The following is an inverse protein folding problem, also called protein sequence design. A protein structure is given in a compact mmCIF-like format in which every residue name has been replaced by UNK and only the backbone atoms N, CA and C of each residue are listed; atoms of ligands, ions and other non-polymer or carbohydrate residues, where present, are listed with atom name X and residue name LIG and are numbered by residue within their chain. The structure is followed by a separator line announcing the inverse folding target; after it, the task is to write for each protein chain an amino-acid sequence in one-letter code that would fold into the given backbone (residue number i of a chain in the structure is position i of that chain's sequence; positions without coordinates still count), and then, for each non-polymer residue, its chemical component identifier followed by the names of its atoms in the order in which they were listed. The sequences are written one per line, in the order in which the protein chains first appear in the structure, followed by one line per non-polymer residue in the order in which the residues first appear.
data_IF_788875745204
#
_entry.id   IF_788875745204
#
_cell.length_a   1.000
_cell.length_b   1.000
_cell.length_c   1.000
_cell.angle_alpha   90.00
_cell.angle_beta   90.00
_cell.angle_gamma   90.00
#
_symmetry.space_group_name_H-M   'P 1'
#
loop_
_entity.id
_entity.type
_entity.pdbx_description
1 polymer ?
#
# COMPACT_ATOMS: atom_id res chain seq x y z
N UNK A 1 -34.90 45.67 26.74
CA UNK A 1 -33.73 44.44 27.90
C UNK A 1 -33.14 44.32 27.74
N UNK A 2 -31.79 44.35 28.53
CA UNK A 2 -30.46 43.64 28.22
C UNK A 2 -30.38 42.69 27.87
N UNK A 3 -29.27 41.90 27.15
CA UNK A 3 -29.34 40.79 26.54
C UNK A 3 -28.49 40.02 27.88
N UNK A 4 -29.44 38.94 27.66
CA UNK A 4 -28.84 37.49 28.89
C UNK A 4 -27.44 36.72 29.15
N UNK A 5 -26.81 37.67 28.02
CA UNK A 5 -25.12 37.92 27.94
C UNK A 5 -24.50 38.34 28.96
N UNK A 6 -25.19 39.15 29.71
CA UNK A 6 -24.07 39.56 30.84
C UNK A 6 -24.01 38.93 32.07
N UNK A 7 -25.34 38.02 32.32
CA UNK A 7 -25.05 37.30 33.80
C UNK A 7 -24.30 36.14 33.19
N UNK A 8 -23.74 35.91 32.19
CA UNK A 8 -23.15 34.46 33.20
C UNK A 8 -21.20 35.21 32.91
N UNK A 9 -20.78 36.72 32.91
CA UNK A 9 -19.80 36.93 33.11
C UNK A 9 -19.04 36.91 34.20
N UNK A 10 -19.72 37.12 35.55
CA UNK A 10 -19.63 37.16 37.12
C UNK A 10 -19.15 36.14 38.11
N UNK A 11 -19.18 35.03 36.87
CA UNK A 11 -18.64 33.71 37.65
C UNK A 11 -17.01 33.74 37.79
N UNK A 12 -16.45 34.10 39.18
CA UNK A 12 -14.76 34.03 39.89
C UNK A 12 -13.60 33.19 39.12
N UNK A 13 -12.79 33.88 38.06
CA UNK A 13 -11.82 33.98 37.35
C UNK A 13 -10.91 32.50 38.07
N UNK A 14 -11.42 31.96 38.71
CA UNK A 14 -10.58 30.48 39.36
C UNK A 14 -11.31 28.95 39.32
N UNK A 15 -11.61 28.82 37.74
CA UNK A 15 -11.88 27.51 37.43
C UNK A 15 -11.25 27.01 35.87
N UNK A 16 -10.22 25.82 35.78
CA UNK A 16 -10.11 25.76 34.08
C UNK A 16 -11.33 25.76 33.61
N UNK A 17 -12.34 26.92 33.17
CA UNK A 17 -13.04 26.45 32.43
C UNK A 17 -13.26 25.79 30.97
N UNK A 18 -13.86 24.83 31.01
CA UNK A 18 -13.77 23.60 30.18
C UNK A 18 -13.59 24.53 28.59
N UNK A 19 -12.51 25.00 27.91
CA UNK A 19 -13.04 25.51 26.68
C UNK A 19 -13.45 25.32 25.55
N UNK A 20 -13.76 23.67 25.55
CA UNK A 20 -14.17 22.77 24.28
C UNK A 20 -15.71 23.05 24.42
N UNK A 21 -16.61 24.00 25.04
CA UNK A 21 -17.69 24.45 24.79
C UNK A 21 -17.92 25.49 23.50
N UNK A 22 -16.87 26.49 23.85
CA UNK A 22 -17.10 28.05 22.98
C UNK A 22 -16.80 27.57 21.52
N UNK A 23 -15.55 26.65 21.71
CA UNK A 23 -15.20 26.08 20.24
C UNK A 23 -16.13 25.50 19.20
N UNK A 24 -17.02 24.73 19.90
CA UNK A 24 -18.04 24.05 19.67
C UNK A 24 -19.39 24.64 19.47
N UNK A 25 -19.52 25.72 20.06
CA UNK A 25 -20.38 26.94 20.10
C UNK A 25 -20.40 27.86 18.58
N UNK A 26 -19.17 28.12 18.44
CA UNK A 26 -18.80 29.11 17.49
C UNK A 26 -18.48 27.98 16.16
N UNK A 27 -18.63 26.61 16.05
CA UNK A 27 -18.86 25.91 14.58
C UNK A 27 -20.02 25.92 14.62
N UNK A 28 -21.06 25.66 15.46
CA UNK A 28 -22.14 25.33 15.25
C UNK A 28 -23.13 26.39 15.22
N UNK A 29 -22.94 26.94 15.06
CA UNK A 29 -23.29 28.64 14.96
C UNK A 29 -23.61 29.21 13.19
N UNK A 30 -22.71 28.71 12.81
CA UNK A 30 -23.05 28.67 11.05
C UNK A 30 -23.03 27.31 10.70
N UNK A 31 -24.15 26.68 10.55
CA UNK A 31 -24.29 25.16 9.98
C UNK A 31 -23.82 25.09 8.66
N UNK A 32 -24.08 26.09 7.71
CA UNK A 32 -23.92 26.08 5.88
C UNK A 32 -22.37 25.64 5.68
N UNK A 33 -21.96 26.76 6.83
CA UNK A 33 -20.27 26.69 6.58
C UNK A 33 -19.17 25.95 7.11
N UNK A 34 -19.66 25.55 7.99
CA UNK A 34 -18.91 23.89 8.79
C UNK A 34 -19.13 23.29 8.47
N UNK A 35 -20.33 23.36 7.57
CA UNK A 35 -20.22 21.59 6.88
C UNK A 35 -19.40 21.78 5.29
N UNK A 36 -19.46 23.43 4.68
CA UNK A 36 -18.22 23.22 3.25
C UNK A 36 -16.71 23.30 4.11
N UNK A 37 -16.52 23.50 5.47
CA UNK A 37 -15.51 23.25 6.16
C UNK A 37 -15.18 21.84 5.90
N UNK A 38 -16.34 20.88 6.73
CA UNK A 38 -16.27 20.05 6.87
C UNK A 38 -15.88 19.02 5.54
N UNK A 39 -16.52 19.09 4.50
CA UNK A 39 -16.31 18.59 2.82
C UNK A 39 -14.82 18.65 2.40
N UNK A 40 -14.40 20.16 2.84
CA UNK A 40 -12.92 20.72 2.39
C UNK A 40 -12.06 19.75 3.24
N UNK A 41 -12.63 19.72 4.77
CA UNK A 41 -11.23 18.95 5.35
C UNK A 41 -11.19 17.05 5.22
N UNK A 42 -12.02 16.57 4.97
CA UNK A 42 -12.78 15.69 4.50
C UNK A 42 -12.30 14.89 3.26
N UNK A 43 -12.30 15.53 2.55
CA UNK A 43 -11.61 15.62 1.10
C UNK A 43 -10.01 15.66 1.58
N UNK A 44 -9.71 16.64 1.96
CA UNK A 44 -7.82 16.40 1.89
C UNK A 44 -7.68 15.19 3.11
N UNK A 45 -7.73 15.15 4.06
CA UNK A 45 -7.79 13.39 4.88
C UNK A 45 -8.13 12.47 3.83
N UNK A 46 -9.37 12.51 3.30
CA UNK A 46 -9.43 11.24 2.21
C UNK A 46 -8.25 10.91 1.04
N UNK A 47 -7.56 12.04 0.63
CA UNK A 47 -6.76 12.65 -0.20
C UNK A 47 -5.41 11.98 0.25
N UNK A 48 -5.30 12.00 1.56
CA UNK A 48 -3.61 11.62 2.35
C UNK A 48 -4.22 9.89 2.47
N UNK A 49 -5.27 9.67 3.29
CA UNK A 49 -5.48 7.86 2.71
C UNK A 49 -5.37 6.88 1.63
N UNK A 50 -6.00 7.84 0.45
CA UNK A 50 -5.55 7.60 -1.18
C UNK A 50 -3.93 7.39 -1.32
N UNK A 51 -3.67 8.46 -0.91
CA UNK A 51 -1.63 8.38 -1.68
C UNK A 51 -1.01 7.81 -0.70
N UNK A 52 -1.22 7.64 0.61
CA UNK A 52 -0.92 6.98 1.42
C UNK A 52 -1.12 4.97 1.43
N UNK A 53 -2.08 4.76 0.59
CA UNK A 53 -2.70 3.67 0.32
C UNK A 53 -1.91 2.97 -0.55
N UNK A 54 -1.81 3.43 -1.61
CA UNK A 54 -1.11 3.24 -3.07
C UNK A 54 -0.11 3.10 -2.62
N UNK A 55 0.74 4.33 -1.74
CA UNK A 55 2.40 4.31 -1.53
C UNK A 55 2.85 2.94 -1.08
N UNK A 56 1.99 2.16 -0.12
CA UNK A 56 2.10 1.10 0.60
C UNK A 56 1.73 -0.18 -0.33
N UNK A 57 0.43 0.19 -1.18
CA UNK A 57 0.58 -1.33 -2.17
C UNK A 57 1.02 -1.38 -2.85
N UNK A 58 1.25 -0.60 -3.45
CA UNK A 58 2.50 -0.94 -4.84
C UNK A 58 3.68 -1.98 -3.96
N UNK A 59 4.84 -1.52 -3.38
CA UNK A 59 5.19 -2.63 -2.67
C UNK A 59 4.69 -3.87 -2.20
N UNK A 60 3.83 -3.91 -1.89
CA UNK A 60 3.06 -4.94 -1.62
C UNK A 60 2.52 -5.71 -2.72
N UNK A 61 1.70 -5.28 -3.85
CA UNK A 61 2.14 -5.79 -5.16
C UNK A 61 3.37 -6.57 -5.81
N UNK A 62 4.35 -6.48 -5.79
CA UNK A 62 5.69 -6.83 -5.77
C UNK A 62 5.86 -7.81 -5.07
N UNK A 63 5.38 -7.70 -3.85
CA UNK A 63 5.85 -9.01 -3.05
C UNK A 63 4.48 -10.19 -3.14
N UNK A 64 3.16 -10.10 -3.84
CA UNK A 64 2.46 -10.75 -3.55
C UNK A 64 2.74 -12.38 -3.88
N UNK A 65 3.56 -12.61 -4.92
CA UNK A 65 4.18 -14.11 -5.01
C UNK A 65 4.90 -14.48 -4.32
N UNK A 66 5.64 -14.06 -3.37
CA UNK A 66 6.77 -14.32 -2.17
C UNK A 66 5.77 -14.39 -1.27
N UNK A 67 5.07 -13.59 -0.61
CA UNK A 67 4.17 -14.16 0.50
C UNK A 67 3.12 -15.03 0.00
N UNK A 68 2.76 -15.62 -1.14
CA UNK A 68 2.10 -16.92 -0.95
C UNK A 68 3.34 -18.28 -1.28
N UNK A 69 4.49 -17.98 -1.22
CA UNK A 69 5.90 -18.89 -1.51
C UNK A 69 6.14 -19.29 0.14
N UNK A 70 6.53 -21.00 0.22
CA UNK A 70 7.08 -21.45 1.20
C UNK A 70 9.07 -21.37 0.73
N UNK A 71 9.36 -20.18 1.92
CA UNK A 71 10.93 -20.31 1.55
C UNK A 71 11.89 -19.84 2.64
N UNK A 72 12.78 -20.39 3.32
CA UNK A 72 13.55 -19.43 4.34
C UNK A 72 14.64 -18.23 3.46
N UNK A 73 14.78 -18.78 2.43
CA UNK A 73 15.92 -17.69 1.61
C UNK A 73 15.35 -18.50 0.08
N UNK A 74 15.95 -16.97 -0.52
CA UNK A 74 15.95 -16.86 -1.87
C UNK A 74 16.98 -16.71 -2.59
N UNK A 75 17.59 -17.82 -3.43
CA UNK A 75 18.56 -17.86 -4.72
C UNK A 75 18.14 -16.65 -6.02
N UNK A 76 18.51 -16.14 -6.17
CA UNK A 76 18.52 -15.41 -7.47
C UNK A 76 20.06 -15.13 -7.94
N UNK A 77 19.79 -14.34 -9.41
CA UNK A 77 20.98 -14.17 -9.92
C UNK A 77 21.25 -12.57 -9.11
N UNK A 78 22.71 -12.10 -9.18
CA UNK A 78 23.39 -10.49 -8.81
C UNK A 78 22.68 -9.75 -9.75
N UNK A 79 22.16 -10.09 -10.92
CA UNK A 79 21.28 -8.98 -11.45
C UNK A 79 20.18 -8.39 -11.45
N UNK A 80 19.58 -9.62 -10.11
CA UNK A 80 18.21 -9.03 -9.95
C UNK A 80 17.44 -7.70 -9.45
N UNK A 81 16.93 -7.37 -9.95
CA UNK A 81 15.84 -5.91 -9.91
C UNK A 81 15.18 -5.73 -9.00
N UNK A 82 13.95 -6.54 -9.25
CA UNK A 82 12.55 -6.84 -8.69
C UNK A 82 12.06 -8.12 -9.38
N UNK A 83 10.87 -8.55 -8.69
CA UNK A 83 10.05 -10.03 -8.96
C UNK A 83 9.93 -10.49 -10.54
N UNK A 84 9.62 -9.35 -11.12
CA UNK A 84 9.06 -9.62 -12.66
C UNK A 84 10.89 -9.63 -13.64
N UNK A 85 11.88 -8.82 -13.05
CA UNK A 85 13.17 -9.03 -13.67
C UNK A 85 14.15 -9.93 -13.17
N UNK A 86 14.01 -10.73 -12.35
CA UNK A 86 14.51 -11.31 -11.61
C UNK A 86 16.61 -11.93 -11.72
N UNK A 87 16.53 -11.78 -13.05
CA UNK A 87 17.92 -12.28 -14.29
C UNK A 87 17.47 -13.88 -14.26
N UNK A 88 18.49 -14.59 -14.58
CA UNK A 88 18.63 -15.74 -14.75
C UNK A 88 20.23 -16.36 -13.92
N UNK A 89 20.55 -17.47 -13.57
CA UNK A 89 21.65 -18.34 -13.08
C UNK A 89 21.70 -19.58 -13.35
N UNK A 90 22.67 -20.63 -13.59
CA UNK A 90 22.61 -21.71 -13.75
C UNK A 90 21.71 -22.92 -12.78
N UNK A 91 21.14 -23.54 -12.89
CA UNK A 91 20.68 -24.55 -12.33
C UNK A 91 21.20 -25.53 -11.15
N UNK A 92 22.87 -25.67 -11.78
CA UNK A 92 23.98 -26.38 -10.89
C UNK A 92 24.44 -25.43 -9.33
N UNK A 93 24.45 -24.49 -9.66
CA UNK A 93 24.31 -23.14 -8.38
C UNK A 93 23.55 -23.73 -7.74
N UNK A 94 21.81 -23.81 -7.73
CA UNK A 94 21.12 -24.44 -6.90
C UNK A 94 21.40 -25.97 -6.22
N UNK A 95 21.67 -26.71 -7.50
CA UNK A 95 22.32 -28.25 -6.96
C UNK A 95 23.52 -28.03 -5.65
N UNK A 96 24.35 -27.20 -5.92
CA UNK A 96 25.45 -27.27 -4.86
C UNK A 96 24.55 -26.95 -3.83
N UNK A 97 23.64 -25.63 -3.67
CA UNK A 97 23.24 -24.98 -2.38
C UNK A 97 22.36 -26.23 -1.95
N UNK A 98 21.28 -27.37 -2.52
CA UNK A 98 20.60 -28.23 -2.67
C UNK A 98 21.48 -29.38 -1.36
N UNK A 99 23.01 -29.53 -1.63
CA UNK A 99 23.77 -30.33 -1.24
C UNK A 99 24.40 -30.55 0.40
N UNK A 100 23.77 -28.46 0.71
CA UNK A 100 23.93 -28.31 1.68
C UNK A 100 23.28 -29.20 3.49
N UNK A 101 24.03 -29.80 4.27
CA UNK A 101 23.44 -30.27 5.18
C UNK A 101 22.43 -29.56 6.11
N UNK A 102 22.74 -27.86 6.01
CA UNK A 102 21.46 -27.15 6.57
C UNK A 102 20.12 -26.92 5.51
N UNK A 103 20.23 -27.58 4.21
CA UNK A 103 19.08 -27.42 3.20
C UNK A 103 18.07 -28.38 3.60
N UNK A 104 17.03 -28.46 3.94
CA UNK A 104 15.78 -29.47 4.03
C UNK A 104 15.70 -29.78 2.23
N UNK A 105 15.31 -28.92 1.71
CA UNK A 105 15.00 -28.61 0.23
C UNK A 105 15.06 -27.43 -1.09
N UNK A 106 15.32 -27.29 -2.19
CA UNK A 106 15.59 -26.00 -2.79
C UNK A 106 15.04 -26.24 -4.50
N UNK A 107 14.25 -25.57 -4.42
CA UNK A 107 12.85 -26.08 -5.76
C UNK A 107 13.41 -24.30 -6.60
N UNK A 108 13.84 -25.19 -8.17
CA UNK A 108 14.12 -23.75 -9.23
C UNK A 108 12.72 -23.55 -9.18
N UNK A 109 12.51 -22.19 -9.61
CA UNK A 109 11.51 -21.42 -10.37
C UNK A 109 11.82 -21.01 -11.50
N UNK A 110 10.71 -20.97 -12.53
CA UNK A 110 11.16 -20.55 -14.07
C UNK A 110 10.29 -19.65 -14.28
N UNK A 111 10.41 -18.36 -15.15
CA UNK A 111 9.29 -17.79 -15.12
C UNK A 111 9.57 -17.26 -17.27
N UNK A 112 8.44 -17.13 -17.36
CA UNK A 112 8.33 -17.16 -19.28
C UNK A 112 7.49 -16.07 -19.18
N UNK A 113 7.09 -15.30 -20.27
CA UNK A 113 6.36 -14.60 -21.09
C UNK A 113 5.95 -15.09 -22.27
N UNK A 114 4.70 -15.70 -22.96
CA UNK A 114 3.94 -15.88 -23.90
C UNK A 114 2.75 -15.44 -24.48
N UNK A 115 2.43 -15.70 -25.93
CA UNK A 115 1.53 -14.92 -26.33
C UNK A 115 0.56 -15.81 -25.60
N UNK A 116 -1.16 -15.40 -25.27
CA UNK A 116 -1.94 -16.16 -25.47
C UNK A 116 -3.23 -16.08 -26.23
N UNK A 117 -3.15 -16.98 -26.90
CA UNK A 117 -4.94 -16.81 -27.96
C UNK A 117 -5.44 -17.80 -27.46
N UNK A 118 -6.78 -17.03 -27.23
CA UNK A 118 -7.70 -17.99 -26.79
C UNK A 118 -9.32 -17.86 -28.02
N UNK A 119 -8.66 -17.86 -29.16
CA UNK A 119 -9.62 -17.94 -30.20
C UNK A 119 -10.60 -17.08 -30.01
N UNK A 120 -10.48 -16.09 -29.95
CA UNK A 120 -11.62 -14.87 -29.95
C UNK A 120 -11.35 -13.69 -29.98
N UNK A 121 -11.27 -13.20 -31.05
CA UNK A 121 -10.57 -11.78 -31.24
C UNK A 121 -9.78 -11.81 -31.88
N UNK A 122 -8.59 -10.81 -32.31
CA UNK A 122 -7.31 -9.95 -33.00
C UNK A 122 -6.11 -10.21 -31.70
N UNK A 123 -6.66 -9.51 -30.50
CA UNK A 123 -5.60 -9.41 -29.14
C UNK A 123 -4.92 -10.80 -29.12
N UNK A 124 -3.74 -10.56 -28.91
CA UNK A 124 -2.84 -11.48 -28.05
C UNK A 124 -1.95 -11.08 -27.12
N UNK A 125 -2.73 -10.78 -25.74
CA UNK A 125 -2.11 -10.30 -24.36
C UNK A 125 -1.11 -11.26 -24.21
N UNK A 126 -0.12 -11.37 -23.80
CA UNK A 126 0.86 -11.93 -22.92
C UNK A 126 1.10 -12.01 -21.90
N UNK A 127 0.46 -13.45 -21.40
CA UNK A 127 0.84 -14.06 -20.12
C UNK A 127 1.95 -14.53 -19.79
N UNK A 128 1.84 -14.24 -18.13
CA UNK A 128 3.23 -14.58 -17.36
C UNK A 128 2.94 -16.08 -16.70
N UNK A 129 3.99 -16.73 -17.31
CA UNK A 129 4.08 -18.13 -17.08
C UNK A 129 5.38 -18.30 -16.00
N UNK A 130 4.94 -19.25 -14.54
CA UNK A 130 5.45 -19.70 -13.64
C UNK A 130 5.75 -21.27 -14.08
N UNK A 131 7.10 -21.66 -14.12
CA UNK A 131 7.27 -23.04 -13.86
C UNK A 131 7.49 -23.63 -12.59
N UNK A 132 7.30 -24.17 -12.18
CA UNK A 132 7.68 -25.32 -10.72
C UNK A 132 7.75 -26.39 -10.94
N UNK A 133 8.83 -27.57 -9.81
CA UNK A 133 8.32 -28.83 -9.48
C UNK A 133 6.98 -28.76 -8.47
N UNK A 134 6.14 -29.29 -9.15
CA UNK A 134 4.79 -30.10 -7.84
C UNK A 134 5.09 -30.18 -6.87
N UNK A 135 6.26 -31.62 -7.09
CA UNK A 135 6.53 -32.24 -5.62
C UNK A 135 7.21 -30.96 -4.65
N UNK A 136 7.66 -29.98 -4.79
CA UNK A 136 8.30 -29.47 -3.85
C UNK A 136 6.91 -28.55 -2.94
N UNK A 137 5.99 -28.46 -3.63
CA UNK A 137 4.73 -27.90 -2.93
C UNK A 137 5.16 -26.35 -2.42
N UNK A 138 5.82 -25.47 -3.16
CA UNK A 138 6.49 -24.21 -2.90
C UNK A 138 5.36 -23.33 -2.51
N UNK A 139 4.02 -23.86 -2.85
CA UNK A 139 3.09 -22.53 -2.99
C UNK A 139 2.15 -22.61 -1.84
N UNK A 140 1.91 -22.08 -1.10
CA UNK A 140 0.99 -21.50 0.20
C UNK A 140 -0.50 -21.85 0.10
N UNK A 141 -0.86 -21.63 -1.08
CA UNK A 141 -2.27 -21.40 -1.01
C UNK A 141 -3.24 -22.87 -1.39
N UNK A 142 -4.52 -23.12 -0.49
CA UNK A 142 -4.69 -24.10 -1.00
C UNK A 142 -5.77 -24.35 -2.29
N UNK A 143 -5.71 -23.67 -2.92
CA UNK A 143 -6.87 -23.25 -4.78
C UNK A 143 -5.90 -23.72 -5.23
N UNK A 144 -4.15 -23.86 -4.80
CA UNK A 144 -3.00 -23.90 -5.71
C UNK A 144 -2.90 -25.89 -5.56
N UNK A 145 -2.92 -26.11 -4.17
CA UNK A 145 -2.21 -27.63 -3.48
C UNK A 145 -3.23 -28.53 -3.92
N UNK A 146 -4.55 -28.22 -3.75
CA UNK A 146 -5.87 -28.85 -4.21
C UNK A 146 -5.73 -29.78 -5.64
N UNK A 147 -5.09 -28.98 -6.72
CA UNK A 147 -5.26 -29.40 -8.21
C UNK A 147 -3.93 -29.88 -8.48
N UNK A 148 -2.44 -29.42 -8.04
CA UNK A 148 -1.14 -29.37 -7.91
C UNK A 148 -1.12 -30.53 -9.07
N UNK A 149 -1.66 -31.81 -8.66
CA UNK A 149 -1.12 -33.12 -9.77
C UNK A 149 -2.51 -32.93 -11.10
N UNK A 150 -2.96 -31.81 -11.26
CA UNK A 150 -3.19 -31.35 -12.71
C UNK A 150 -2.14 -31.18 -13.83
N UNK A 151 -0.77 -30.51 -13.19
CA UNK A 151 0.44 -30.32 -13.69
C UNK A 151 1.00 -31.06 -14.35
N UNK A 152 0.96 -32.28 -13.52
CA UNK A 152 1.82 -33.71 -14.02
C UNK A 152 1.22 -34.15 -15.58
N UNK A 153 -0.05 -33.50 -16.11
CA UNK A 153 -0.67 -33.61 -17.23
C UNK A 153 0.08 -32.68 -18.32
N UNK A 154 0.28 -33.68 -19.07
CA UNK A 154 0.82 -32.95 -20.63
C UNK A 154 0.63 -32.00 -21.23
N UNK A 155 0.96 -30.83 -20.99
CA UNK A 155 0.65 -29.17 -21.76
C UNK A 155 -0.62 -28.93 -21.10
N UNK A 156 -0.49 -28.92 -19.82
CA UNK A 156 -1.46 -28.45 -18.84
C UNK A 156 -0.66 -26.91 -18.11
N UNK A 157 -1.98 -26.02 -17.54
CA UNK A 157 -1.50 -25.12 -17.00
C UNK A 157 -2.77 -24.81 -16.13
N UNK A 158 -2.66 -23.95 -14.86
CA UNK A 158 -3.44 -23.49 -13.88
C UNK A 158 -3.18 -21.75 -14.09
N UNK A 159 -4.00 -21.59 -14.15
CA UNK A 159 -4.31 -20.03 -14.75
C UNK A 159 -5.30 -19.02 -13.03
N UNK A 160 -4.43 -17.99 -13.26
CA UNK A 160 -4.65 -17.24 -12.05
C UNK A 160 -6.29 -16.30 -11.98
N UNK A 161 -7.31 -16.96 -11.50
CA UNK A 161 -8.48 -15.84 -11.12
C UNK A 161 -8.68 -14.80 -11.67
N UNK A 162 -7.60 -13.89 -11.22
CA UNK A 162 -7.24 -12.58 -11.60
C UNK A 162 -6.62 -12.07 -12.55
N UNK A 163 -6.66 -12.88 -13.80
CA UNK A 163 -6.49 -12.32 -15.24
C UNK A 163 -7.47 -11.85 -15.88
N UNK A 164 -6.90 -10.93 -16.83
CA UNK A 164 -8.05 -9.69 -17.09
C UNK A 164 -8.76 -10.64 -18.03
N UNK A 165 -9.74 -10.12 -18.21
CA UNK A 165 -10.85 -10.24 -19.24
C UNK A 165 -10.38 -10.40 -20.55
N UNK A 166 -9.49 -9.79 -20.84
CA UNK A 166 -8.92 -9.87 -22.42
C UNK A 166 -8.51 -10.90 -22.45
N UNK A 167 -8.12 -12.04 -21.77
CA UNK A 167 -7.62 -13.39 -21.92
C UNK A 167 -8.55 -14.21 -22.27
N UNK A 168 -10.08 -13.74 -22.34
CA UNK A 168 -11.08 -14.36 -22.54
C UNK A 168 -11.80 -15.77 -21.45
N UNK A 169 -12.65 -16.59 -21.63
CA UNK A 169 -12.79 -17.26 -20.38
C UNK A 169 -11.78 -18.53 -20.06
N UNK A 170 -11.80 -18.33 -18.66
CA UNK A 170 -10.82 -19.24 -17.97
C UNK A 170 -11.26 -20.62 -17.63
N UNK A 171 -12.03 -21.36 -18.02
CA UNK A 171 -12.86 -22.52 -18.20
C UNK A 171 -12.14 -23.82 -17.67
N UNK A 172 -11.85 -24.18 -16.89
CA UNK A 172 -11.05 -25.38 -16.50
C UNK A 172 -12.08 -26.45 -18.04
N UNK A 173 -10.64 -27.31 -18.55
CA UNK A 173 -10.80 -28.18 -19.11
C UNK A 173 -10.33 -27.64 -20.74
N UNK A 174 -10.59 -26.15 -21.05
CA UNK A 174 -10.51 -25.18 -22.34
C UNK A 174 -9.28 -25.62 -23.03
N UNK A 175 -9.41 -25.43 -24.10
CA UNK A 175 -7.62 -25.56 -24.83
C UNK A 175 -8.18 -24.22 -25.69
N UNK A 176 -6.37 -23.49 -25.06
CA UNK A 176 -6.42 -22.22 -25.41
C UNK A 176 -4.69 -22.39 -26.34
N UNK A 177 -3.98 -21.72 -27.11
CA UNK A 177 -3.17 -21.48 -27.58
C UNK A 177 -2.24 -20.93 -26.62
N UNK A 178 -0.74 -20.90 -26.55
CA UNK A 178 0.24 -20.45 -25.60
C UNK A 178 1.55 -20.24 -26.53
N UNK A 179 2.27 -19.14 -27.55
CA UNK A 179 2.69 -19.39 -28.51
C UNK A 179 2.09 -19.99 -29.63
N UNK A 180 2.50 -20.85 -29.99
CA UNK A 180 1.86 -21.76 -31.18
C UNK A 180 1.65 -23.13 -30.54
N UNK A 181 1.36 -23.44 -29.19
CA UNK A 181 1.13 -24.95 -28.36
C UNK A 181 -0.28 -24.77 -27.70
N UNK A 182 -0.79 -25.64 -28.11
CA UNK A 182 -2.00 -25.98 -27.49
C UNK A 182 -2.45 -26.22 -25.95
N UNK A 183 -2.84 -25.69 -25.07
CA UNK A 183 -2.06 -25.69 -23.66
C UNK A 183 -3.72 -26.22 -23.06
N UNK A 184 -4.13 -27.36 -22.32
CA UNK A 184 -5.22 -27.32 -21.35
C UNK A 184 -5.57 -26.04 -19.99
N UNK A 185 -6.53 -25.74 -20.20
CA UNK A 185 -6.36 -25.07 -18.65
C UNK A 185 -6.86 -26.21 -17.17
N UNK A 186 -5.93 -26.27 -17.08
CA UNK A 186 -6.26 -27.62 -15.80
C UNK A 186 -6.81 -27.36 -14.17
N UNK A 187 -6.93 -26.00 -13.94
CA UNK A 187 -7.79 -24.87 -13.51
C UNK A 187 -7.50 -23.74 -13.26
N UNK A 188 -8.05 -23.06 -12.29
CA UNK A 188 -7.81 -22.12 -11.59
C UNK A 188 -7.53 -21.47 -10.00
N UNK A 189 -6.53 -20.74 -9.89
CA UNK A 189 -6.43 -20.62 -8.72
C UNK A 189 -6.35 -19.16 -7.93
N UNK A 190 -6.04 -18.70 -6.86
CA UNK A 190 -6.20 -17.09 -6.15
C UNK A 190 -5.09 -16.74 -5.67
N UNK A 191 -3.87 -16.00 -6.74
CA UNK A 191 -3.00 -15.46 -6.17
C UNK A 191 -3.00 -14.34 -5.84
N UNK A 192 -3.50 -13.78 -7.02
CA UNK A 192 -3.10 -12.17 -8.06
C UNK A 192 -2.17 -11.95 -8.68
N UNK A 193 -2.20 -11.34 -9.53
CA UNK A 193 -1.51 -11.37 -10.85
C UNK A 193 -0.35 -9.97 -10.39
N UNK A 194 -0.26 -9.41 -9.55
CA UNK A 194 0.30 -8.53 -8.89
C UNK A 194 0.92 -7.33 -9.97
N UNK A 195 2.43 -7.09 -10.29
CA UNK A 195 2.57 -7.11 -11.06
C UNK A 195 3.71 -7.57 -12.03
N UNK A 196 3.31 -8.72 -11.89
CA UNK A 196 3.86 -9.81 -12.98
C UNK A 196 3.15 -9.89 -14.39
N UNK A 197 2.05 -9.20 -14.56
CA UNK A 197 1.33 -8.78 -15.77
C UNK A 197 -0.22 -8.80 -15.80
N UNK A 198 -0.90 -8.83 -16.52
CA UNK A 198 -2.33 -9.33 -17.18
C UNK A 198 -2.85 -10.50 -17.04
N UNK A 199 -2.25 -11.38 -17.06
CA UNK A 199 -2.44 -12.62 -16.71
C UNK A 199 -1.04 -13.82 -16.51
N UNK A 200 -1.82 -14.22 -15.37
CA UNK A 200 -0.38 -15.44 -14.70
C UNK A 200 -1.15 -16.99 -14.87
N UNK A 201 0.23 -17.53 -15.02
CA UNK A 201 0.27 -18.92 -15.29
C UNK A 201 0.77 -19.83 -14.23
N UNK A 202 0.58 -21.03 -13.63
CA UNK A 202 1.33 -22.13 -13.05
C UNK A 202 1.47 -23.35 -14.52
N UNK A 203 2.87 -23.02 -14.25
CA UNK A 203 2.31 -24.78 -14.47
C UNK A 203 4.01 -25.50 -14.15
N UNK A 204 3.70 -27.00 -14.20
CA UNK A 204 5.10 -27.83 -13.99
C UNK A 204 6.14 -27.72 -14.85
N UNK A 205 7.41 -28.10 -14.24
CA UNK A 205 9.30 -27.85 -14.75
C UNK A 205 9.14 -28.56 -16.40
N UNK A 206 8.26 -29.50 -16.70
CA UNK A 206 8.09 -30.25 -17.55
C UNK A 206 7.55 -29.29 -19.00
N UNK A 207 6.24 -28.94 -18.51
CA UNK A 207 5.49 -28.51 -19.37
C UNK A 207 6.02 -27.24 -19.79
N UNK A 208 7.10 -26.20 -19.01
CA UNK A 208 7.56 -24.65 -18.42
C UNK A 208 8.61 -25.01 -19.84
N UNK A 209 9.81 -26.68 -19.91
CA UNK A 209 10.00 -26.62 -20.93
C UNK A 209 9.49 -26.96 -22.41
N UNK A 210 8.64 -27.49 -22.46
CA UNK A 210 7.83 -27.55 -23.68
C UNK A 210 7.28 -26.17 -24.25
N UNK A 211 6.79 -25.41 -23.03
CA UNK A 211 6.19 -24.16 -23.38
C UNK A 211 7.44 -22.79 -24.29
N UNK A 212 8.60 -22.83 -23.26
CA UNK A 212 10.23 -22.02 -23.58
C UNK A 212 11.19 -23.07 -24.44
N UNK A 213 11.22 -24.27 -25.17
CA UNK A 213 12.07 -24.95 -25.68
C UNK A 213 13.44 -24.15 -25.74
N UNK A 214 13.16 -22.65 -26.44
CA UNK A 214 14.53 -21.87 -26.45
C UNK A 214 15.20 -21.77 -25.36
N UNK A 215 14.64 -21.93 -24.24
CA UNK A 215 15.09 -21.20 -22.68
C UNK A 215 16.34 -22.53 -22.19
N UNK A 216 15.73 -23.72 -22.57
CA UNK A 216 16.46 -24.94 -21.47
C UNK A 216 16.02 -24.69 -20.60
N UNK A 217 16.39 -25.80 -19.67
CA UNK A 217 15.80 -25.88 -18.41
C UNK A 217 17.29 -25.85 -17.30
N UNK A 218 17.98 -25.47 -17.88
CA UNK A 218 19.37 -25.23 -17.22
C UNK A 218 20.05 -23.52 -16.65
N UNK A 219 18.84 -22.57 -16.88
CA UNK A 219 18.92 -21.62 -16.53
C UNK A 219 17.42 -21.37 -15.68
N UNK A 220 17.56 -21.05 -14.41
CA UNK A 220 16.73 -21.46 -13.55
C UNK A 220 16.73 -19.22 -13.36
N UNK A 221 15.25 -18.97 -12.94
CA UNK A 221 15.37 -17.59 -12.07
C UNK A 221 15.30 -16.90 -10.80
N UNK A 222 14.74 -18.41 -10.15
CA UNK A 222 14.75 -18.20 -8.96
C UNK A 222 14.94 -19.53 -8.32
N UNK A 223 15.59 -19.66 -7.01
CA UNK A 223 16.23 -20.96 -6.23
C UNK A 223 14.81 -20.36 -5.03
N UNK A 224 14.19 -21.36 -4.91
CA UNK A 224 13.16 -21.30 -3.36
C UNK A 224 14.06 -22.26 -2.39
N UNK A 225 14.74 -21.70 -1.16
CA UNK A 225 15.09 -22.69 -0.61
C UNK A 225 14.66 -22.69 0.67
N UNK A 226 14.18 -23.70 1.24
CA UNK A 226 13.72 -24.40 2.94
C UNK A 226 15.26 -25.18 3.70
N UNK A 227 15.30 -24.03 4.57
CA UNK A 227 15.81 -24.77 5.84
C UNK A 227 15.40 -25.72 6.58
N UNK A 228 16.44 -26.18 6.85
CA UNK A 228 16.67 -27.81 8.23
C UNK A 228 15.30 -26.99 9.14
N UNK A 229 14.79 -27.76 10.47
CA UNK A 229 14.26 -27.07 11.41
C UNK A 229 15.39 -26.52 12.23
N UNK A 230 15.25 -25.39 12.97
CA UNK A 230 16.39 -24.53 13.82
C UNK A 230 17.68 -23.63 13.29
N UNK A 231 17.59 -24.02 11.87
CA UNK A 231 19.04 -23.58 11.57
C UNK A 231 18.20 -21.78 11.44
N UNK A 232 19.28 -21.03 11.41
CA UNK A 232 18.89 -19.63 11.43
C UNK A 232 19.16 -19.15 10.39
N UNK A 233 18.37 -18.43 9.41
CA UNK A 233 18.07 -17.99 8.09
C UNK A 233 19.51 -17.17 7.50
N UNK A 234 19.64 -16.03 8.97
CA UNK A 234 20.77 -14.89 8.76
C UNK A 234 22.39 -15.59 8.44
N UNK A 235 22.49 -16.56 9.85
CA UNK A 235 23.74 -17.18 8.95
C UNK A 235 24.09 -18.43 7.60
N UNK A 236 22.62 -18.76 7.63
CA UNK A 236 22.91 -20.11 6.47
C UNK A 236 22.66 -19.81 4.91
N UNK A 237 22.46 -17.93 5.11
CA UNK A 237 22.35 -17.07 4.19
C UNK A 237 23.91 -17.05 3.51
N UNK A 238 25.12 -16.58 4.86
CA UNK A 238 26.29 -16.34 4.15
C UNK A 238 26.88 -17.75 4.22
N UNK A 239 26.73 -18.94 4.48
CA UNK A 239 27.48 -20.02 4.23
C UNK A 239 27.10 -20.83 2.98
N UNK A 240 25.50 -20.43 2.90
CA UNK A 240 25.24 -21.21 1.40
C UNK A 240 26.10 -20.30 -0.05
N UNK A 241 25.70 -18.51 0.52
CA UNK A 241 25.94 -17.85 -0.58
C UNK A 241 27.54 -17.92 -1.33
N UNK A 242 28.36 -18.80 -0.16
CA UNK A 242 30.01 -19.14 -0.26
C UNK A 242 30.02 -20.58 -1.76
N UNK A 243 28.60 -21.00 -1.10
CA UNK A 243 28.78 -22.75 -2.13
C UNK A 243 27.84 -22.06 -3.20
N UNK A 244 27.21 -21.19 -3.56
CA UNK A 244 26.24 -20.82 -4.40
C UNK A 244 27.63 -19.62 -5.74
N UNK A 245 27.86 -19.41 -5.75
CA UNK A 245 29.25 -18.68 -6.22
C UNK A 245 28.96 -17.57 -6.46
N UNK A 246 29.97 -17.21 -7.47
CA UNK A 246 29.63 -15.85 -7.96
C UNK A 246 28.63 -15.68 -9.00
N UNK A 247 27.93 -14.32 -9.59
CA UNK A 247 27.09 -14.59 -10.38
C UNK A 247 26.00 -14.46 -9.84
N UNK A 248 25.57 -14.92 -8.23
CA UNK A 248 23.73 -15.08 -7.46
C UNK A 248 23.83 -14.35 -6.48
N UNK A 249 23.24 -14.12 -5.48
CA UNK A 249 22.85 -13.48 -4.45
C UNK A 249 21.50 -14.46 -3.69
N UNK A 250 22.25 -15.09 -2.40
CA UNK A 250 20.47 -15.11 -1.33
C UNK A 250 20.23 -14.29 -0.16
N UNK A 251 18.93 -14.15 -0.85
CA UNK A 251 18.23 -13.07 0.27
C UNK A 251 17.60 -14.07 1.79
N UNK A 252 17.42 -13.19 2.58
CA UNK A 252 16.67 -13.75 3.34
C UNK A 252 15.06 -13.05 3.40
N UNK A 253 14.33 -13.36 3.84
CA UNK A 253 12.75 -12.87 3.93
C UNK A 253 12.76 -11.65 3.81
N UNK A 254 13.36 -10.78 5.09
CA UNK A 254 13.51 -9.81 5.41
C UNK A 254 14.30 -8.73 4.18
N UNK A 255 15.24 -9.43 3.66
CA UNK A 255 16.11 -8.82 2.72
C UNK A 255 15.77 -8.39 1.64
N UNK A 256 14.87 -9.47 1.16
CA UNK A 256 14.00 -9.64 -0.01
C UNK A 256 12.92 -8.49 0.11
N UNK A 257 11.99 -8.89 1.28
CA UNK A 257 11.12 -7.53 1.49
C UNK A 257 11.76 -5.62 1.06
N UNK A 258 12.97 -6.47 1.74
CA UNK A 258 12.72 -4.34 1.92
C UNK A 258 13.77 -4.01 0.56
N UNK A 259 14.44 -5.04 -0.07
CA UNK A 259 14.99 -5.17 -2.12
C UNK A 259 13.93 -4.25 -2.48
N UNK A 260 12.30 -5.51 -2.76
CA UNK A 260 11.71 -5.40 -3.45
C UNK A 260 10.82 -3.61 -2.90
N UNK A 261 10.83 -2.94 -1.99
CA UNK A 261 10.06 -2.16 -1.64
C UNK A 261 10.61 -1.11 -1.66
N UNK A 262 12.56 -0.69 -1.29
CA UNK A 262 13.03 -0.56 -1.82
C UNK A 262 13.03 0.24 -3.35
N UNK A 263 12.74 -0.87 -4.53
CA UNK A 263 12.90 -0.85 -6.11
C UNK A 263 11.59 0.08 -6.39
N UNK A 264 10.38 -0.44 -5.73
CA UNK A 264 9.13 0.05 -5.86
C UNK A 264 9.23 1.49 -5.17
N UNK A 265 9.34 2.08 -4.23
CA UNK A 265 9.64 3.34 -3.73
C UNK A 265 10.77 4.38 -3.89
N UNK A 266 12.02 3.99 -4.52
CA UNK A 266 13.16 4.31 -4.74
C UNK A 266 13.31 4.27 -6.27
N UNK A 267 13.34 3.57 -6.60
CA UNK A 267 13.80 3.24 -8.43
C UNK A 267 12.87 3.52 -9.11
N UNK A 268 11.67 3.37 -8.53
CA UNK A 268 10.37 3.98 -10.08
C UNK A 268 9.85 4.89 -9.61
N UNK A 269 8.91 5.61 -11.00
CA UNK A 269 8.48 6.77 -11.26
C UNK A 269 7.21 6.25 -9.43
N UNK A 270 6.50 5.52 -9.67
CA UNK A 270 5.59 5.02 -8.69
C UNK A 270 5.87 5.83 -7.28
N UNK A 271 6.90 5.85 -6.54
CA UNK A 271 7.51 6.00 -5.37
C UNK A 271 7.55 7.54 -5.55
N UNK A 272 7.78 8.49 -6.33
CA UNK A 272 8.11 9.86 -6.84
C UNK A 272 6.56 10.30 -6.87
N UNK A 273 5.48 9.30 -7.27
CA UNK A 273 4.37 10.12 -7.89
C UNK A 273 3.47 10.00 -6.26
N UNK A 274 2.96 9.14 -5.91
CA UNK A 274 2.86 9.02 -4.75
C UNK A 274 2.74 9.25 -3.09
N UNK A 275 4.93 9.31 -3.31
CA UNK A 275 5.37 10.30 -2.41
C UNK A 275 5.08 11.69 -2.17
N UNK A 276 5.41 12.48 -3.65
CA UNK A 276 4.82 13.72 -3.91
C UNK A 276 3.61 14.15 -3.46
N UNK A 277 2.55 13.06 -4.41
CA UNK A 277 1.25 13.21 -3.81
C UNK A 277 0.65 13.30 -2.12
N UNK A 278 1.20 12.49 -1.53
CA UNK A 278 1.19 12.76 0.06
C UNK A 278 1.63 13.87 0.59
N UNK A 279 3.32 13.77 0.21
CA UNK A 279 3.42 15.87 0.39
C UNK A 279 2.75 16.86 -0.02
N UNK A 280 2.23 17.00 -1.14
CA UNK A 280 1.21 17.62 -1.72
C UNK A 280 -0.37 17.47 -1.12
N UNK A 281 -0.60 16.45 -0.65
CA UNK A 281 -2.27 16.27 0.11
C UNK A 281 -1.73 16.85 1.17
N UNK A 282 -1.13 17.07 2.39
CA UNK A 282 -0.56 16.94 3.06
C UNK A 282 -0.46 19.08 3.48
N UNK A 283 -0.03 19.50 2.17
CA UNK A 283 0.43 20.97 2.11
C UNK A 283 -1.34 21.44 2.24
N UNK A 284 -1.94 20.89 1.38
CA UNK A 284 -3.82 21.30 0.82
C UNK A 284 -4.05 21.35 1.70
N UNK A 285 -4.03 20.00 3.05
CA UNK A 285 -4.80 19.65 4.07
C UNK A 285 -4.54 20.93 4.99
N UNK A 286 -3.12 21.35 5.17
CA UNK A 286 -3.00 22.14 6.17
C UNK A 286 -3.38 23.74 5.75
N UNK A 287 -3.27 24.09 4.44
CA UNK A 287 -3.63 24.99 4.04
C UNK A 287 -5.52 25.59 3.85
N UNK A 288 -5.97 24.36 3.59
CA UNK A 288 -8.06 24.15 3.95
C UNK A 288 -7.74 24.66 5.15
N UNK A 289 -7.74 23.58 6.47
CA UNK A 289 -7.94 24.00 7.59
C UNK A 289 -7.28 24.87 8.17
N UNK A 290 -6.10 25.81 7.70
CA UNK A 290 -5.87 27.14 8.13
C UNK A 290 -6.65 28.27 7.53
N UNK A 291 -7.21 28.12 6.34
CA UNK A 291 -7.94 28.92 5.09
C UNK A 291 -9.98 29.31 6.50
N UNK A 292 -9.84 27.67 6.97
CA UNK A 292 -11.14 27.32 7.80
C UNK A 292 -10.90 28.37 8.89
N UNK A 293 -9.71 27.90 9.62
CA UNK A 293 -9.69 28.72 11.38
C UNK A 293 -9.38 29.96 10.99
N UNK A 294 -8.90 30.32 9.78
CA UNK A 294 -8.28 32.11 9.96
C UNK A 294 -9.75 32.53 9.38
N UNK A 295 -10.86 32.31 8.88
CA UNK A 295 -12.07 32.91 8.83
C UNK A 295 -12.50 33.04 9.59
N UNK A 296 -13.01 31.76 10.34
CA UNK A 296 -13.52 32.02 11.42
C UNK A 296 -13.00 32.70 12.83
N UNK A 297 -11.70 33.03 13.29
CA UNK A 297 -11.29 33.48 13.56
C UNK A 297 -11.56 35.18 13.46
N UNK A 298 -11.25 35.46 12.11
CA UNK A 298 -10.90 36.73 11.70
C UNK A 298 -12.91 37.45 11.73
N UNK A 299 -13.44 36.48 11.71
CA UNK A 299 -15.01 37.15 12.07
C UNK A 299 -15.47 37.61 13.54
N UNK A 300 -14.53 36.60 14.48
CA UNK A 300 -14.51 36.74 16.09
C UNK A 300 -13.59 37.85 16.65
N UNK A 301 -12.52 38.64 15.72
CA UNK A 301 -12.20 39.48 16.03
C UNK A 301 -12.12 40.92 17.15
N UNK A 302 -13.85 41.25 16.80
CA UNK A 302 -14.32 42.09 17.76
C UNK A 302 -14.60 41.65 19.03
N UNK A 303 -15.21 40.33 18.94
CA UNK A 303 -15.49 39.65 20.58
C UNK A 303 -13.77 39.15 21.22
N UNK A 304 -12.99 38.66 20.20
CA UNK A 304 -11.61 38.19 21.13
C UNK A 304 -11.03 39.89 21.40
N UNK A 305 -11.34 40.98 21.14
CA UNK A 305 -10.58 42.30 21.22
C UNK A 305 -11.12 42.68 22.49
N UNK A 306 -12.53 42.43 22.35
CA UNK A 306 -13.60 42.66 23.75
C UNK A 306 -12.97 41.74 25.20
N UNK A 307 -13.06 40.15 25.04
CA UNK A 307 -12.35 39.68 25.95
C UNK A 307 -10.63 40.00 26.14
N UNK A 308 -10.48 40.32 25.43
CA UNK A 308 -8.70 40.78 25.57
C UNK A 308 -8.72 42.32 26.31
N UNK A 309 -10.13 42.85 26.68
CA UNK A 309 -9.97 44.72 26.71
C UNK A 309 -10.35 43.34 28.18
N UNK A 310 -11.26 43.42 28.52
CA UNK A 310 -11.94 42.13 30.27
C UNK A 310 -10.74 41.56 30.71
N UNK A 311 -9.15 41.37 30.14
CA UNK A 311 -8.06 40.75 30.78
C UNK A 311 -7.83 39.06 30.51
N UNK A 312 -8.50 38.88 29.38
CA UNK A 312 -8.00 37.44 28.90
C UNK A 312 -6.65 37.49 28.36
N UNK A 313 -5.76 36.31 28.46
CA UNK A 313 -4.15 36.42 27.97
C UNK A 313 -4.24 35.58 26.99
N UNK A 314 -3.30 36.05 25.49
CA UNK A 314 -3.60 35.72 24.74
C UNK A 314 -3.35 34.35 24.61
N UNK A 315 -2.68 33.67 25.40
CA UNK A 315 -2.44 32.30 25.81
C UNK A 315 -3.81 31.46 26.09
N UNK A 316 -5.20 32.19 26.11
CA UNK A 316 -6.26 31.80 26.43
C UNK A 316 -7.33 31.63 25.24
N UNK A 317 -6.91 32.90 24.11
CA UNK A 317 -7.27 32.85 22.90
C UNK A 317 -6.83 32.19 22.15
N UNK A 318 -5.63 31.94 21.85
CA UNK A 318 -4.27 30.88 21.02
C UNK A 318 -5.21 28.96 21.45
N UNK A 319 -5.94 29.13 22.58
CA UNK A 319 -6.55 27.14 23.73
C UNK A 319 -7.77 27.19 22.73
N UNK A 320 -8.14 28.36 22.24
CA UNK A 320 -9.56 28.15 21.86
C UNK A 320 -9.37 27.79 20.26
N UNK A 321 -8.30 28.69 19.52
CA UNK A 321 -8.03 28.62 18.14
C UNK A 321 -7.56 27.17 18.07
N UNK A 322 -6.72 26.42 18.67
CA UNK A 322 -6.41 25.58 18.61
C UNK A 322 -7.01 24.51 19.03
N UNK A 323 -8.41 24.71 19.85
CA UNK A 323 -9.30 23.65 20.08
C UNK A 323 -10.46 23.44 19.11
N UNK A 324 -10.60 24.86 18.10
CA UNK A 324 -11.56 24.48 17.20
C UNK A 324 -11.00 23.74 15.72
N UNK A 325 -9.69 24.01 15.26
CA UNK A 325 -8.78 23.27 14.32
C UNK A 325 -9.00 22.10 14.59
N UNK A 326 -8.52 21.23 15.72
CA UNK A 326 -8.51 19.98 16.57
C UNK A 326 -10.31 19.76 16.27
N UNK A 327 -10.76 20.28 16.85
CA UNK A 327 -12.48 19.81 16.52
C UNK A 327 -12.93 19.66 15.45
N UNK A 328 -12.82 20.29 14.30
CA UNK A 328 -12.91 20.45 12.97
C UNK A 328 -12.03 19.13 12.05
N UNK A 329 -11.02 19.25 12.63
CA UNK A 329 -10.04 17.64 11.89
C UNK A 329 -10.58 16.83 12.41
N UNK A 330 -10.84 16.69 13.52
CA UNK A 330 -11.55 14.84 13.80
C UNK A 330 -12.81 14.49 13.56
N UNK A 331 -13.50 15.70 13.44
CA UNK A 331 -15.08 15.80 12.71
C UNK A 331 -14.80 15.34 11.50
N UNK A 332 -13.69 15.56 10.67
CA UNK A 332 -13.66 15.31 9.30
C UNK A 332 -12.92 14.12 8.95
N UNK A 333 -12.21 13.67 9.97
CA UNK A 333 -11.51 12.59 9.83
C UNK A 333 -12.47 11.18 9.69
N UNK A 334 -13.11 11.45 10.79
CA UNK A 334 -14.26 9.88 10.88
C UNK A 334 -14.92 9.67 9.68
N UNK A 335 -15.53 10.59 8.92
CA UNK A 335 -16.38 10.09 7.81
C UNK A 335 -14.82 9.96 6.49
N UNK A 336 -13.87 10.28 6.90
CA UNK A 336 -13.20 10.25 5.61
C UNK A 336 -12.51 8.66 5.29
N UNK A 337 -12.08 8.36 7.20
CA UNK A 337 -11.92 6.91 7.40
C UNK A 337 -12.50 6.18 7.16
N UNK A 338 -13.85 6.60 7.36
CA UNK A 338 -15.27 5.44 6.52
C UNK A 338 -15.19 5.77 5.35
N UNK A 339 -14.84 6.03 4.57
CA UNK A 339 -15.09 6.60 2.89
C UNK A 339 -13.84 6.00 2.59
N UNK A 340 -12.69 5.87 3.48
CA UNK A 340 -11.53 5.46 2.98
C UNK A 340 -11.21 3.88 2.93
N UNK A 341 -12.26 3.35 3.47
CA UNK A 341 -12.26 1.83 3.89
C UNK A 341 -13.41 1.31 2.72
N UNK A 342 -14.46 2.23 2.56
CA UNK A 342 -14.86 1.71 1.50
C UNK A 342 -14.34 1.66 0.15
N UNK A 343 -13.20 2.78 -0.13
CA UNK A 343 -12.80 2.92 -1.79
C UNK A 343 -11.55 1.99 -1.91
N UNK A 344 -11.12 1.94 -0.46
CA UNK A 344 -9.93 0.83 -0.88
C UNK A 344 -10.76 -0.79 -1.07
N UNK A 345 -11.61 -0.77 -0.52
CA UNK A 345 -12.85 -2.51 -0.98
C UNK A 345 -12.82 -2.30 -2.20
N UNK A 346 -13.12 -1.11 -3.29
CA UNK A 346 -13.62 -0.79 -4.24
C UNK A 346 -12.13 -1.25 -5.02
N UNK A 347 -11.30 -0.53 -4.49
CA UNK A 347 -9.78 -0.19 -5.72
C UNK A 347 -9.54 -1.84 -5.58
N UNK A 348 -9.51 -2.25 -4.17
CA UNK A 348 -9.30 -4.06 -3.82
C UNK A 348 -10.01 -5.08 -5.12
N UNK A 349 -11.60 -4.46 -4.90
CA UNK A 349 -11.89 -5.40 -6.18
C UNK A 349 -11.78 -5.33 -8.15
N UNK A 350 -11.40 -3.89 -8.14
CA UNK A 350 -11.50 -3.75 -9.42
C UNK A 350 -9.63 -3.47 -9.91
N UNK A 351 -9.01 -3.11 -8.84
CA UNK A 351 -7.36 -3.59 -9.78
C UNK A 351 -6.60 -4.56 -8.88
N UNK A 352 -6.74 -5.62 -7.42
CA UNK A 352 -6.82 -6.48 -7.52
C UNK A 352 -5.24 -6.15 -6.55
N UNK A 353 -4.90 -5.12 -6.87
CA UNK A 353 -3.76 -4.27 -5.62
C UNK A 353 -4.23 -4.78 -4.31
N UNK A 354 -3.09 -5.40 -3.41
CA UNK A 354 -3.58 -5.44 -1.80
C UNK A 354 -3.40 -4.26 -1.15
N UNK A 355 -4.72 -3.17 -1.32
CA UNK A 355 -4.67 -1.98 -0.23
C UNK A 355 -5.62 -2.54 0.35
N UNK A 356 -4.83 -2.35 1.80
CA UNK A 356 -5.95 -2.98 2.94
C UNK A 356 -5.35 -2.00 4.01
N UNK A 357 -6.74 -1.72 4.54
CA UNK A 357 -6.86 -0.84 5.96
C UNK A 357 -6.00 -1.38 6.72
N UNK A 358 -4.97 -0.86 7.51
CA UNK A 358 -4.33 -1.48 8.32
C UNK A 358 -4.67 -0.54 9.99
N UNK A 359 -4.16 -0.72 11.17
CA UNK A 359 -4.03 -0.10 12.20
C UNK A 359 -2.99 0.97 12.13
N UNK A 360 -2.03 0.20 12.03
CA UNK A 360 -1.12 1.86 11.77
C UNK A 360 -1.02 2.65 10.60
N UNK A 361 -1.72 2.25 9.11
CA UNK A 361 -2.08 3.11 8.23
C UNK A 361 -3.19 3.99 8.85
N UNK A 362 -4.42 3.39 9.29
CA UNK A 362 -5.35 4.78 10.46
C UNK A 362 -4.62 5.52 11.49
N UNK A 363 -3.91 4.88 11.99
CA UNK A 363 -3.06 5.80 13.27
C UNK A 363 -2.09 6.69 12.21
N UNK A 364 -1.33 6.54 11.56
CA UNK A 364 -0.17 7.51 10.59
C UNK A 364 -1.05 8.70 9.77
N UNK A 365 -1.94 8.36 9.47
CA UNK A 365 -3.56 9.52 8.98
C UNK A 365 -3.85 10.06 9.81
N UNK A 366 -4.09 9.32 11.22
CA UNK A 366 -5.10 10.36 11.93
C UNK A 366 -3.58 11.21 12.74
N UNK A 367 -2.36 11.21 12.86
CA UNK A 367 -0.98 11.77 13.48
C UNK A 367 -1.01 12.86 12.23
N UNK A 368 -0.71 12.30 10.66
CA UNK A 368 -1.08 13.71 9.99
C UNK A 368 -1.88 14.80 10.36
N UNK A 369 -3.15 14.15 10.33
CA UNK A 369 -4.75 15.11 10.59
C UNK A 369 -4.35 16.00 11.73
N UNK A 370 -3.99 15.09 13.15
CA UNK A 370 -3.46 16.36 14.05
C UNK A 370 -2.56 17.35 13.42
N UNK A 371 -1.05 17.20 12.78
CA UNK A 371 -0.27 17.75 12.68
C UNK A 371 -0.64 18.88 11.95
N UNK A 372 -1.68 18.46 10.74
CA UNK A 372 -2.73 19.84 9.63
C UNK A 372 -2.74 20.65 10.90
N UNK A 373 -3.75 20.15 11.90
CA UNK A 373 -4.58 20.84 12.66
C UNK A 373 -3.67 21.94 13.55
N UNK A 374 -2.64 21.38 14.13
CA UNK A 374 -1.54 21.85 14.83
C UNK A 374 -0.84 23.19 14.23
N UNK A 375 -0.07 23.16 13.02
CA UNK A 375 0.43 23.58 12.03
C UNK A 375 -0.59 24.99 11.44
N UNK A 376 -1.78 24.42 11.07
CA UNK A 376 -3.01 25.45 11.03
C UNK A 376 -3.36 26.72 11.75
N UNK A 377 -3.16 25.75 13.07
CA UNK A 377 -3.69 26.44 14.55
C UNK A 377 -2.32 27.52 15.28
N UNK A 378 -1.27 27.23 14.32
CA UNK A 378 0.08 27.93 14.82
C UNK A 378 -0.03 28.95 13.83
N UNK A 379 -0.21 28.56 12.72
CA UNK A 379 -0.32 30.14 11.40
C UNK A 379 -1.60 30.78 12.03
N UNK A 380 -2.92 30.57 12.08
CA UNK A 380 -3.84 31.36 12.68
C UNK A 380 -3.40 32.36 13.78
N UNK A 381 -3.02 31.39 14.88
CA UNK A 381 -2.60 32.34 15.65
C UNK A 381 -1.48 33.55 15.72
N UNK A 382 -0.77 33.18 14.36
CA UNK A 382 0.94 33.82 14.11
C UNK A 382 0.08 35.37 13.84
N UNK A 383 -1.06 35.12 12.70
CA UNK A 383 -1.60 36.01 12.04
C UNK A 383 -2.34 36.92 13.10
N UNK A 384 -3.33 36.21 14.11
CA UNK A 384 -3.60 36.80 15.25
C UNK A 384 -3.50 37.97 15.99
N UNK A 385 -2.14 37.53 16.19
CA UNK A 385 -1.14 38.48 17.21
C UNK A 385 -0.38 39.83 16.26
N UNK A 386 -0.44 39.71 14.86
CA UNK A 386 -0.01 40.81 13.95
C UNK A 386 -1.63 41.95 13.78
N UNK A 387 -2.64 41.35 14.19
CA UNK A 387 -3.45 42.27 13.63
C UNK A 387 -3.68 43.06 15.56
N UNK A 388 -3.36 44.54 15.16
CA UNK A 388 -3.33 45.61 16.19
C UNK A 388 -4.79 45.91 15.98
N UNK A 389 -5.83 45.96 17.73
CA UNK A 389 -5.87 46.23 17.88
C UNK A 389 -6.83 47.57 17.80
N UNK A 390 -5.91 48.42 17.63
CA UNK A 390 -6.07 49.76 17.39
C UNK A 390 -6.80 50.09 15.69
N UNK A 391 -6.31 49.12 14.61
CA UNK A 391 -6.85 48.99 13.66
C UNK A 391 -8.67 48.39 13.48
N UNK A 392 -9.06 48.45 14.66
CA UNK A 392 -10.34 48.19 14.67
C UNK A 392 -11.59 48.80 15.15
N UNK A 393 -11.31 49.91 15.94
CA UNK A 393 -11.61 51.26 16.12
C UNK A 393 -11.50 52.27 15.77
#
# INVERSE_FOLDING_TARGET
HPPRFLTLLQQKPNRPVMKVPLAWRILTYDKRRTALALIGIFMAILLVFVELGFFYAVPRGGLLLYDNMRFDLLLSSDQYEYQAQPGVFPLSQLDRVRSSPDVADAAPIYFGSAKWKSGEGDLWPDIFMIGFDPASHIFSPDSINRQITVLDQVDTVLVDSSTRPMFGPLDTGRVVEIDDRKVTIGGRYVLGTGFMGLGVGLTSTANFARLFPQRGSALVNLGAIQLKAGVDPGRAAGDLQKLAGAGTRIFTRQELDAHETAYWTTRTSVGIIFGSGLLISLVVGVMIVYQIVSTQVGRQLPQFATLKAIGYRDRSLAATVSAMSLLIVIAGFIPAAAAAFGLYSLIRQETLLPVMMSEMRLLAVFAAALGMAVISALLSVWVLRRADPADLF
#
